data_IF_307187152614
#
_entry.id   IF_307187152614
#
_cell.length_a   1.000
_cell.length_b   1.000
_cell.length_c   1.000
_cell.angle_alpha   90.00
_cell.angle_beta   90.00
_cell.angle_gamma   90.00
#
_symmetry.space_group_name_H-M   'P 1'
#
loop_
_entity.id
_entity.type
_entity.pdbx_description
1 polymer ?
#
# COMPACT_ATOMS: atom_id res chain seq x y z
N UNK A 1 -39.09 -15.55 -67.12
CA UNK A 1 -40.07 -15.86 -65.31
C UNK A 1 -39.36 -14.63 -64.64
N UNK A 2 -39.99 -14.09 -63.65
CA UNK A 2 -39.30 -13.21 -62.85
C UNK A 2 -38.10 -14.25 -62.03
N UNK A 3 -36.55 -13.83 -61.76
CA UNK A 3 -35.70 -14.35 -61.32
C UNK A 3 -35.06 -13.40 -60.27
N UNK A 4 -34.61 -13.56 -59.21
CA UNK A 4 -33.74 -12.51 -58.83
C UNK A 4 -32.41 -12.28 -59.23
N UNK A 5 -31.48 -11.31 -59.36
CA UNK A 5 -30.74 -11.07 -59.50
C UNK A 5 -30.73 -10.48 -61.54
N UNK A 6 -31.54 -10.64 -61.59
CA UNK A 6 -31.81 -10.30 -63.01
C UNK A 6 -31.57 -8.73 -63.93
N UNK A 7 -31.64 -8.09 -62.77
CA UNK A 7 -31.55 -6.68 -62.41
C UNK A 7 -33.09 -5.63 -63.05
N UNK A 8 -33.95 -6.37 -62.91
CA UNK A 8 -35.47 -5.94 -62.66
C UNK A 8 -36.25 -6.25 -61.95
N UNK A 9 -36.76 -5.20 -60.58
CA UNK A 9 -37.61 -5.22 -59.53
C UNK A 9 -39.17 -5.64 -60.56
N UNK A 10 -39.23 -6.74 -59.99
CA UNK A 10 -41.19 -7.46 -60.45
C UNK A 10 -42.07 -7.27 -59.49
N UNK A 11 -42.96 -6.25 -59.33
CA UNK A 11 -43.59 -5.60 -58.73
C UNK A 11 -44.44 -7.14 -57.99
N UNK A 12 -44.66 -7.01 -56.78
CA UNK A 12 -45.14 -7.95 -56.30
C UNK A 12 -44.64 -9.30 -55.66
N UNK A 13 -43.85 -9.50 -56.44
CA UNK A 13 -42.39 -10.97 -56.00
C UNK A 13 -40.96 -10.37 -55.51
N UNK A 14 -40.56 -9.28 -55.98
CA UNK A 14 -39.85 -8.75 -55.29
C UNK A 14 -39.55 -7.41 -54.41
N UNK A 15 -38.53 -7.06 -53.34
CA UNK A 15 -38.67 -5.52 -52.97
C UNK A 15 -37.15 -4.79 -53.57
N UNK A 16 -35.98 -5.67 -54.08
CA UNK A 16 -34.94 -4.97 -54.82
C UNK A 16 -35.01 -6.04 -55.79
N UNK A 17 -33.96 -5.69 -56.65
CA UNK A 17 -33.31 -6.62 -57.44
C UNK A 17 -31.54 -5.88 -58.19
N UNK A 18 -30.46 -6.03 -57.51
CA UNK A 18 -29.13 -5.90 -58.37
C UNK A 18 -28.64 -5.97 -59.52
N UNK A 19 -29.08 -6.82 -59.77
CA UNK A 19 -28.74 -7.84 -61.01
C UNK A 19 -27.35 -8.45 -60.60
N UNK A 20 -27.36 -9.09 -59.60
CA UNK A 20 -26.05 -10.02 -58.78
C UNK A 20 -26.80 -11.36 -58.31
N UNK A 21 -26.32 -12.27 -57.38
CA UNK A 21 -26.56 -13.24 -56.73
C UNK A 21 -25.57 -13.15 -55.36
N UNK A 22 -25.17 -12.15 -55.04
CA UNK A 22 -24.37 -11.40 -53.92
C UNK A 22 -25.41 -11.47 -52.70
N UNK A 23 -25.21 -11.92 -51.74
CA UNK A 23 -25.98 -11.76 -50.43
C UNK A 23 -25.52 -10.49 -49.05
N UNK A 24 -24.17 -9.99 -49.41
CA UNK A 24 -23.63 -9.21 -48.65
C UNK A 24 -23.45 -7.81 -49.11
N UNK A 25 -24.75 -7.98 -49.71
CA UNK A 25 -25.04 -6.00 -49.66
C UNK A 25 -26.17 -5.94 -49.94
N UNK A 26 -26.93 -4.48 -50.82
CA UNK A 26 -28.47 -3.94 -50.22
C UNK A 26 -29.38 -5.07 -50.80
N UNK A 27 -29.27 -5.65 -51.90
CA UNK A 27 -30.14 -6.60 -51.92
C UNK A 27 -29.71 -7.46 -52.19
N UNK A 28 -30.05 -8.85 -50.81
CA UNK A 28 -29.37 -10.21 -51.11
C UNK A 28 -30.34 -11.25 -52.58
N UNK A 29 -29.70 -12.54 -52.25
CA UNK A 29 -30.62 -13.32 -53.95
C UNK A 29 -32.00 -13.95 -53.02
N UNK A 30 -32.08 -13.29 -51.83
CA UNK A 30 -33.63 -13.47 -51.39
C UNK A 30 -34.84 -12.36 -52.37
N UNK A 31 -34.00 -11.41 -52.99
CA UNK A 31 -34.56 -10.28 -53.04
C UNK A 31 -35.88 -9.47 -52.37
N UNK A 32 -35.41 -10.00 -51.12
CA UNK A 32 -35.94 -8.56 -50.13
C UNK A 32 -34.69 -7.60 -49.48
N UNK A 33 -34.88 -6.44 -48.97
CA UNK A 33 -34.14 -5.46 -48.51
C UNK A 33 -32.96 -5.85 -47.69
N UNK A 34 -31.81 -6.05 -47.83
CA UNK A 34 -31.00 -6.30 -46.44
C UNK A 34 -31.34 -5.82 -45.20
N UNK A 35 -31.97 -6.52 -43.82
CA UNK A 35 -32.46 -5.64 -43.18
C UNK A 35 -31.28 -6.64 -41.83
N UNK A 36 -30.97 -5.75 -41.09
CA UNK A 36 -30.69 -6.75 -39.20
C UNK A 36 -32.07 -7.93 -38.98
N UNK A 37 -30.79 -8.91 -38.86
CA UNK A 37 -31.54 -10.16 -38.63
C UNK A 37 -31.90 -11.53 -39.94
N UNK A 38 -31.35 -10.84 -41.08
CA UNK A 38 -32.39 -11.45 -42.17
C UNK A 38 -31.02 -13.13 -42.31
N UNK A 39 -30.30 -12.91 -41.84
CA UNK A 39 -29.39 -14.40 -41.76
C UNK A 39 -28.32 -13.71 -43.04
N UNK A 40 -28.08 -12.26 -43.23
CA UNK A 40 -26.77 -12.19 -44.41
C UNK A 40 -26.07 -11.03 -43.44
N UNK A 41 -25.01 -10.58 -43.69
CA UNK A 41 -23.90 -9.41 -43.28
C UNK A 41 -24.34 -8.51 -44.35
N UNK A 42 -24.62 -7.48 -44.08
CA UNK A 42 -24.38 -6.17 -45.15
C UNK A 42 -23.32 -5.59 -44.93
N UNK A 43 -22.39 -5.89 -45.83
CA UNK A 43 -20.78 -5.57 -45.80
C UNK A 43 -20.57 -4.08 -45.94
N UNK A 44 -20.24 -3.54 -44.84
CA UNK A 44 -19.71 -2.07 -44.39
C UNK A 44 -21.01 -1.47 -43.55
N UNK A 45 -22.02 -1.86 -43.75
CA UNK A 45 -23.19 -1.73 -42.96
C UNK A 45 -23.31 -2.41 -41.38
N UNK A 46 -22.97 -3.47 -41.72
CA UNK A 46 -23.38 -4.28 -40.25
C UNK A 46 -22.15 -5.01 -39.73
N UNK A 47 -22.08 -5.14 -38.49
CA UNK A 47 -20.67 -6.28 -37.84
C UNK A 47 -21.33 -6.98 -37.85
N UNK A 48 -22.31 -7.73 -37.72
CA UNK A 48 -22.85 -9.26 -37.96
C UNK A 48 -24.41 -9.53 -38.31
N UNK A 49 -24.55 -10.42 -38.49
CA UNK A 49 -26.38 -10.96 -38.39
C UNK A 49 -26.08 -12.52 -38.45
N UNK A 50 -26.87 -12.52 -37.10
CA UNK A 50 -27.13 -14.23 -37.19
C UNK A 50 -28.23 -15.03 -37.39
N UNK A 51 -29.25 -14.10 -38.16
CA UNK A 51 -30.82 -14.01 -38.48
C UNK A 51 -32.02 -14.33 -36.91
N UNK A 52 -31.75 -13.66 -35.80
CA UNK A 52 -32.60 -13.59 -34.98
C UNK A 52 -32.93 -12.06 -34.34
N UNK A 53 -33.67 -11.78 -33.33
CA UNK A 53 -33.71 -10.59 -32.48
C UNK A 53 -33.38 -10.34 -31.06
N UNK A 54 -32.20 -11.78 -30.67
CA UNK A 54 -32.38 -11.61 -29.53
C UNK A 54 -30.54 -11.31 -28.88
N UNK A 55 -30.71 -9.92 -28.39
CA UNK A 55 -29.62 -9.35 -27.97
C UNK A 55 -29.17 -10.07 -26.96
N UNK A 56 -29.17 -11.54 -26.27
CA UNK A 56 -27.83 -12.29 -25.10
C UNK A 56 -27.25 -13.34 -26.14
N UNK A 57 -26.82 -12.93 -27.61
CA UNK A 57 -26.09 -13.97 -27.81
C UNK A 57 -25.30 -13.06 -28.95
N UNK A 58 -24.38 -13.25 -30.10
CA UNK A 58 -23.28 -12.83 -30.78
C UNK A 58 -23.44 -11.90 -31.16
N UNK A 59 -24.85 -11.27 -31.63
CA UNK A 59 -25.38 -10.15 -32.32
C UNK A 59 -26.53 -9.38 -32.10
N UNK A 60 -26.37 -8.56 -31.58
CA UNK A 60 -27.51 -7.56 -31.42
C UNK A 60 -28.37 -7.23 -32.33
N UNK A 61 -29.91 -7.06 -31.94
CA UNK A 61 -30.97 -6.89 -32.72
C UNK A 61 -30.67 -5.09 -33.55
N UNK A 62 -29.41 -4.74 -33.36
CA UNK A 62 -29.18 -3.65 -34.08
C UNK A 62 -27.67 -3.85 -35.03
N UNK A 63 -27.43 -5.24 -35.05
CA UNK A 63 -26.60 -5.77 -35.96
C UNK A 63 -24.81 -4.96 -35.43
N UNK A 64 -24.78 -4.55 -34.32
CA UNK A 64 -23.92 -4.66 -33.64
C UNK A 64 -23.36 -5.89 -32.71
N UNK A 65 -21.96 -6.02 -33.32
CA UNK A 65 -21.21 -7.63 -32.53
C UNK A 65 -21.67 -7.03 -30.74
N UNK A 66 -22.07 -8.30 -30.07
CA UNK A 66 -21.99 -8.01 -28.39
C UNK A 66 -20.61 -7.78 -27.84
N UNK A 67 -20.88 -7.11 -26.97
CA UNK A 67 -19.53 -7.07 -26.16
C UNK A 67 -19.69 -6.15 -24.66
N UNK A 68 -18.96 -6.89 -23.69
CA UNK A 68 -18.69 -5.87 -22.33
C UNK A 68 -18.64 -4.77 -22.17
N UNK A 69 -19.87 -3.97 -21.76
CA UNK A 69 -20.06 -2.55 -21.76
C UNK A 69 -20.87 -2.05 -22.30
N UNK A 70 -21.76 -3.04 -23.33
CA UNK A 70 -22.73 -2.60 -24.08
C UNK A 70 -24.03 -2.43 -23.39
N UNK A 71 -24.14 -3.21 -22.35
CA UNK A 71 -25.27 -2.61 -21.59
C UNK A 71 -26.57 -4.01 -21.51
N UNK A 72 -25.86 -5.23 -22.19
CA UNK A 72 -26.70 -6.08 -22.62
C UNK A 72 -25.80 -7.14 -22.41
N UNK A 73 -26.28 -9.02 -21.27
CA UNK A 73 -25.40 -9.75 -21.57
C UNK A 73 -25.66 -10.38 -21.77
N UNK A 74 -23.76 -10.73 -22.96
CA UNK A 74 -24.16 -12.04 -23.91
C UNK A 74 -23.87 -13.57 -22.98
N UNK A 75 -24.95 -14.13 -22.97
CA UNK A 75 -25.00 -15.34 -21.99
C UNK A 75 -24.26 -16.56 -22.22
N UNK A 76 -23.46 -16.58 -21.44
CA UNK A 76 -22.23 -17.71 -21.25
C UNK A 76 -20.59 -17.19 -22.29
N UNK A 77 -20.70 -16.09 -22.27
CA UNK A 77 -19.41 -15.29 -22.21
C UNK A 77 -19.28 -14.36 -21.41
N UNK A 78 -20.52 -13.46 -21.04
CA UNK A 78 -20.32 -12.92 -19.22
C UNK A 78 -21.23 -12.69 -18.53
N UNK A 79 -21.06 -12.81 -17.35
CA UNK A 79 -21.99 -12.72 -16.32
C UNK A 79 -22.83 -11.39 -15.22
N UNK A 80 -22.55 -10.18 -15.85
CA UNK A 80 -22.85 -9.03 -15.58
C UNK A 80 -22.48 -8.20 -17.09
N UNK A 81 -23.23 -6.93 -16.96
CA UNK A 81 -23.31 -6.06 -17.65
C UNK A 81 -24.04 -5.08 -17.51
N UNK A 82 -23.38 -3.77 -17.05
CA UNK A 82 -23.94 -2.51 -16.40
C UNK A 82 -23.89 -1.49 -17.78
N UNK A 83 -22.73 -1.89 -18.57
CA UNK A 83 -22.85 -0.39 -19.45
C UNK A 83 -22.07 0.66 -19.04
N UNK A 84 -21.02 0.33 -18.46
CA UNK A 84 -19.89 1.28 -18.05
C UNK A 84 -18.54 0.77 -18.04
N UNK A 85 -17.57 1.51 -17.54
CA UNK A 85 -16.10 0.56 -17.63
C UNK A 85 -15.72 0.99 -16.00
N UNK A 86 -16.41 1.14 -15.31
CA UNK A 86 -16.13 1.20 -13.69
C UNK A 86 -15.78 -0.02 -12.76
N UNK A 87 -14.42 -0.22 -12.85
CA UNK A 87 -14.18 -1.69 -12.05
C UNK A 87 -14.14 -1.64 -10.83
N UNK A 88 -15.02 -0.59 -9.96
CA UNK A 88 -15.12 -0.73 -8.39
C UNK A 88 -16.58 -0.72 -8.00
N UNK A 89 -17.59 -1.29 -8.89
CA UNK A 89 -18.58 -1.81 -8.21
C UNK A 89 -19.73 -3.38 -8.78
N UNK A 90 -20.46 -3.63 -9.09
CA UNK A 90 -20.80 -4.81 -9.06
C UNK A 90 -20.29 -5.71 -10.54
N UNK A 91 -20.27 -4.87 -11.47
CA UNK A 91 -19.63 -5.53 -12.80
C UNK A 91 -18.37 -4.38 -13.15
N UNK A 92 -17.25 -5.04 -13.00
CA UNK A 92 -16.36 -4.34 -13.30
C UNK A 92 -16.18 -4.89 -15.01
N UNK A 93 -15.11 -4.17 -15.82
CA UNK A 93 -14.81 -3.83 -16.94
C UNK A 93 -14.49 -5.39 -17.77
N UNK A 94 -14.32 -6.46 -16.39
CA UNK A 94 -14.26 -7.83 -17.21
C UNK A 94 -15.09 -8.43 -17.48
N UNK A 95 -16.62 -7.86 -17.49
CA UNK A 95 -18.13 -8.55 -17.30
C UNK A 95 -18.13 -9.84 -16.55
N UNK A 96 -17.17 -9.95 -15.84
CA UNK A 96 -17.55 -10.68 -14.70
C UNK A 96 -17.90 -10.43 -13.33
N UNK A 97 -18.67 -10.96 -12.65
CA UNK A 97 -19.46 -10.09 -11.35
C UNK A 97 -18.52 -9.92 -10.06
N UNK A 98 -18.09 -8.79 -9.87
CA UNK A 98 -17.43 -8.57 -8.84
C UNK A 98 -17.04 -9.62 -7.47
N UNK A 99 -15.82 -10.19 -7.11
CA UNK A 99 -15.50 -10.65 -6.02
C UNK A 99 -14.24 -10.72 -5.84
N UNK A 100 -14.01 -9.77 -4.41
CA UNK A 100 -12.80 -10.88 -3.54
C UNK A 100 -12.22 -11.76 -4.44
N UNK A 101 -10.73 -11.01 -4.41
CA UNK A 101 -9.88 -11.89 -5.27
C UNK A 101 -9.96 -11.48 -6.88
N UNK A 102 -10.39 -10.79 -7.38
CA UNK A 102 -10.97 -10.38 -9.34
C UNK A 102 -9.64 -9.40 -9.65
N UNK A 103 -8.84 -8.93 -8.26
CA UNK A 103 -8.08 -7.88 -9.07
C UNK A 103 -8.88 -6.06 -9.05
N UNK A 104 -9.79 -6.35 -8.52
CA UNK A 104 -10.88 -4.81 -8.21
C UNK A 104 -11.45 -4.67 -6.68
N UNK A 105 -11.35 -3.74 -6.35
CA UNK A 105 -11.66 -2.82 -4.76
C UNK A 105 -13.27 -2.64 -5.40
N UNK A 106 -14.24 -3.31 -4.72
CA UNK A 106 -15.51 -3.29 -4.98
C UNK A 106 -16.21 -1.91 -3.82
N UNK A 107 -16.22 -0.66 -4.40
CA UNK A 107 -16.17 0.77 -3.22
C UNK A 107 -17.59 0.34 -2.52
N UNK A 108 -17.08 0.43 -1.13
CA UNK A 108 -18.06 0.24 -0.04
C UNK A 108 -18.56 -1.34 0.13
N UNK A 109 -17.94 -2.58 -0.22
CA UNK A 109 -18.28 -3.81 0.14
C UNK A 109 -17.06 -4.35 0.52
N UNK A 110 -16.12 -3.97 0.11
CA UNK A 110 -14.36 -4.48 0.11
C UNK A 110 -13.31 -3.46 0.66
N UNK A 111 -12.89 -3.60 1.96
CA UNK A 111 -11.84 -2.59 2.00
C UNK A 111 -10.64 -2.85 1.17
N UNK A 112 -10.38 -4.23 0.26
CA UNK A 112 -8.89 -3.94 -0.12
C UNK A 112 -9.71 -5.47 -1.40
N UNK A 113 -8.43 -5.52 -2.00
CA UNK A 113 -8.37 -6.39 -3.24
C UNK A 113 -7.09 -6.95 -3.87
N UNK A 114 -6.45 -8.24 -3.58
CA UNK A 114 -4.90 -7.95 -3.94
C UNK A 114 -4.45 -9.50 -4.98
N UNK A 115 -6.20 -9.10 -5.52
CA UNK A 115 -6.02 -9.54 -7.01
C UNK A 115 -5.84 -11.94 -7.09
N UNK A 116 -5.84 -11.91 -5.84
CA UNK A 116 -5.49 -13.45 -5.44
C UNK A 116 -6.57 -14.39 -4.45
N UNK A 117 -6.56 -15.35 -4.50
CA UNK A 117 -7.12 -16.32 -3.18
C UNK A 117 -6.08 -16.85 -1.99
N UNK A 118 -5.34 -16.14 -1.87
CA UNK A 118 -4.64 -16.65 -0.92
C UNK A 118 -5.12 -15.53 0.82
N UNK A 119 -5.30 -16.03 1.58
CA UNK A 119 -5.46 -15.53 3.17
C UNK A 119 -4.90 -14.05 3.75
N UNK A 120 -3.20 -14.59 3.45
CA UNK A 120 -2.23 -14.80 4.23
C UNK A 120 -2.06 -13.02 3.56
N UNK A 121 -1.72 -12.65 2.81
CA UNK A 121 -1.51 -11.29 2.21
C UNK A 121 -1.78 -10.10 2.26
N UNK A 122 -1.32 -9.36 1.29
CA UNK A 122 -2.34 -7.86 1.36
C UNK A 122 -3.54 -7.99 1.69
N UNK A 123 -4.46 -8.92 0.97
CA UNK A 123 -5.86 -8.88 1.30
C UNK A 123 -6.42 -10.31 1.70
N UNK A 124 -7.14 -10.36 2.95
CA UNK A 124 -7.45 -11.40 3.13
C UNK A 124 -8.60 -12.33 2.14
N UNK A 125 -9.29 -13.66 1.78
CA UNK A 125 -9.93 -14.20 1.16
C UNK A 125 -11.09 -13.70 1.12
N UNK A 126 -11.24 -12.65 2.16
CA UNK A 126 -13.00 -12.41 2.79
C UNK A 126 -12.95 -10.81 2.69
N UNK A 127 -12.05 -10.07 1.61
CA UNK A 127 -11.59 -8.61 1.70
C UNK A 127 -11.59 -7.71 2.67
N UNK A 128 -11.38 -8.18 3.79
CA UNK A 128 -11.02 -7.90 5.22
C UNK A 128 -8.94 -7.34 4.92
N UNK A 129 -9.12 -5.92 5.29
CA UNK A 129 -7.66 -5.28 5.44
C UNK A 129 -6.63 -6.78 6.61
N UNK A 130 -6.07 -7.45 6.26
CA UNK A 130 -5.18 -8.36 7.35
C UNK A 130 -4.18 -7.69 7.62
N UNK A 131 -4.31 -6.96 8.61
CA UNK A 131 -3.62 -6.47 9.68
C UNK A 131 -1.86 -6.02 9.33
N UNK A 132 -1.92 -4.53 8.74
CA UNK A 132 -0.80 -3.70 8.15
C UNK A 132 0.57 -4.37 8.04
N UNK A 133 0.95 -5.74 8.02
CA UNK A 133 2.35 -6.21 7.99
C UNK A 133 2.68 -6.87 6.94
N UNK A 134 1.91 -6.77 5.61
CA UNK A 134 3.35 -7.37 4.47
C UNK A 134 3.84 -8.42 4.92
N UNK A 135 3.67 -9.82 4.59
CA UNK A 135 4.19 -10.92 4.69
C UNK A 135 5.34 -11.17 3.74
N UNK A 136 6.67 -10.07 4.41
CA UNK A 136 7.74 -10.00 3.47
C UNK A 136 8.72 -9.68 3.90
N UNK A 137 9.85 -9.66 3.74
CA UNK A 137 11.34 -8.79 4.00
C UNK A 137 10.37 -7.44 3.34
N UNK A 138 10.73 -6.47 4.17
CA UNK A 138 10.28 -5.19 3.34
C UNK A 138 12.10 -4.16 2.90
N UNK A 139 11.50 -2.96 1.95
CA UNK A 139 13.19 -2.37 1.47
C UNK A 139 13.53 -1.66 3.45
N UNK A 140 14.69 -1.43 3.52
CA UNK A 140 15.20 -1.08 4.62
C UNK A 140 15.30 0.58 4.34
N UNK A 141 15.17 1.61 4.85
CA UNK A 141 15.00 3.11 4.99
C UNK A 141 15.75 3.11 5.52
N UNK A 142 16.70 4.12 5.80
CA UNK A 142 17.68 4.35 6.59
C UNK A 142 17.85 6.02 6.37
N UNK A 143 18.00 6.96 7.23
CA UNK A 143 17.85 8.48 7.64
C UNK A 143 19.43 8.88 8.20
N UNK A 144 20.39 9.20 7.62
CA UNK A 144 21.90 9.87 7.38
C UNK A 144 21.99 10.87 7.92
N UNK A 145 22.07 11.46 9.58
CA UNK A 145 22.43 12.92 9.90
C UNK A 145 23.98 13.45 9.09
N UNK A 146 24.64 12.98 9.00
CA UNK A 146 25.77 13.42 8.43
C UNK A 146 26.00 13.31 6.79
N UNK A 147 25.25 12.60 6.53
CA UNK A 147 25.54 12.82 4.97
C UNK A 147 23.76 13.56 3.98
N UNK A 148 23.05 13.76 5.60
CA UNK A 148 21.75 14.82 4.95
C UNK A 148 20.52 14.53 3.97
N UNK A 149 21.09 12.71 3.73
CA UNK A 149 20.14 11.78 3.18
C UNK A 149 19.46 10.79 3.55
N UNK A 150 18.17 10.07 2.93
CA UNK A 150 17.88 8.70 3.14
C UNK A 150 18.39 7.78 1.81
N UNK A 151 18.30 6.45 2.44
CA UNK A 151 18.60 5.72 1.59
C UNK A 151 17.81 4.46 1.68
N UNK A 152 17.33 3.93 0.51
CA UNK A 152 16.68 2.64 0.27
C UNK A 152 17.71 1.32 0.22
N UNK A 153 17.13 0.42 0.59
CA UNK A 153 18.01 -0.87 0.62
C UNK A 153 17.00 -2.19 0.15
N UNK A 154 18.06 -2.85 -0.60
CA UNK A 154 16.56 -4.30 -0.62
C UNK A 154 16.75 -4.95 0.29
N UNK A 155 15.61 -5.73 -0.11
CA UNK A 155 15.37 -6.72 1.59
C UNK A 155 16.31 -7.67 1.71
N UNK A 156 16.62 -8.64 0.37
CA UNK A 156 17.38 -10.08 -0.08
C UNK A 156 19.04 -9.76 0.23
N UNK A 157 19.45 -9.16 -0.60
CA UNK A 157 20.72 -8.82 -0.36
C UNK A 157 21.55 -7.05 -0.11
N UNK A 158 20.55 -6.28 0.69
CA UNK A 158 20.71 -5.10 1.09
C UNK A 158 21.79 -4.07 0.34
N UNK A 159 21.65 -4.00 -1.38
CA UNK A 159 21.80 -3.75 -2.59
C UNK A 159 21.55 -2.24 -1.92
N UNK A 160 22.32 -0.71 -2.67
CA UNK A 160 21.41 0.68 -2.13
C UNK A 160 20.42 0.56 -3.66
N UNK A 161 19.56 0.57 -3.41
CA UNK A 161 18.41 0.96 -4.45
C UNK A 161 18.33 2.50 -4.59
N UNK A 162 18.29 2.99 -3.75
CA UNK A 162 18.07 5.13 -4.03
C UNK A 162 18.38 5.77 -3.07
N UNK A 163 18.74 6.90 -3.78
CA UNK A 163 19.24 8.00 -2.29
C UNK A 163 18.64 9.56 -2.68
N UNK A 164 18.22 9.45 -1.33
CA UNK A 164 16.87 10.52 -1.34
C UNK A 164 17.82 12.01 -0.58
N UNK A 165 18.16 12.74 -1.56
CA UNK A 165 18.61 14.01 -0.93
C UNK A 165 17.94 15.30 -0.52
N UNK A 166 18.40 16.40 -0.56
CA UNK A 166 17.55 17.45 0.25
C UNK A 166 17.18 17.53 1.38
N UNK A 167 17.81 16.66 2.37
CA UNK A 167 17.58 16.80 3.96
C UNK A 167 18.39 17.40 4.73
N UNK A 168 18.18 17.73 6.04
CA UNK A 168 19.22 18.74 6.68
C UNK A 168 18.90 18.21 8.19
N UNK A 169 20.45 16.91 8.42
CA UNK A 169 20.49 16.52 10.02
C UNK A 169 19.19 15.65 10.28
N UNK A 170 18.62 14.58 9.10
CA UNK A 170 17.44 13.73 9.63
C UNK A 170 17.80 12.86 10.90
N UNK A 171 17.38 12.51 11.57
CA UNK A 171 17.29 11.98 12.97
C UNK A 171 15.95 10.58 13.22
N UNK A 172 14.99 10.92 12.55
CA UNK A 172 13.78 9.82 12.16
C UNK A 172 13.06 9.62 10.89
N UNK A 173 12.84 8.37 10.29
CA UNK A 173 12.38 8.27 8.94
C UNK A 173 10.77 7.48 9.30
N UNK A 174 10.00 7.90 8.76
CA UNK A 174 9.09 6.83 8.56
C UNK A 174 8.53 6.99 6.72
N UNK A 175 8.49 5.56 6.48
CA UNK A 175 7.48 5.39 5.22
C UNK A 175 5.68 5.67 5.49
N UNK A 176 5.05 5.98 4.76
CA UNK A 176 3.72 6.42 4.23
C UNK A 176 2.84 5.96 3.37
N UNK A 177 1.84 5.90 3.33
CA UNK A 177 0.82 4.83 2.56
C UNK A 177 0.49 5.47 0.86
N UNK A 178 1.17 6.94 1.22
CA UNK A 178 0.93 7.84 -0.20
C UNK A 178 2.15 8.05 -0.88
N UNK A 179 3.03 7.24 -1.04
CA UNK A 179 4.32 7.24 -1.70
C UNK A 179 5.19 7.86 -0.96
N UNK A 180 5.21 8.37 -0.11
CA UNK A 180 6.43 9.36 0.98
C UNK A 180 7.10 9.30 1.71
N UNK A 181 8.49 9.59 2.23
CA UNK A 181 8.78 9.11 3.26
C UNK A 181 8.57 10.73 4.37
N UNK A 182 8.55 9.96 5.24
CA UNK A 182 7.91 11.35 6.57
C UNK A 182 9.42 11.38 7.65
N UNK A 183 10.48 12.18 6.97
CA UNK A 183 11.45 12.68 7.94
C UNK A 183 11.32 13.66 8.99
N UNK A 184 11.77 13.06 10.13
CA UNK A 184 11.82 14.24 11.27
C UNK A 184 13.24 15.36 11.11
N UNK A 185 13.23 16.32 11.44
CA UNK A 185 14.81 17.17 11.33
C UNK A 185 14.80 18.46 11.71
N UNK A 186 15.36 19.18 12.26
CA UNK A 186 15.53 20.37 12.68
C UNK A 186 13.63 20.71 13.56
N UNK A 187 12.99 20.13 13.74
CA UNK A 187 11.92 20.18 14.83
C UNK A 187 10.54 20.70 13.85
N UNK A 188 10.89 20.13 12.72
CA UNK A 188 10.29 19.67 11.68
C UNK A 188 9.87 18.43 10.77
N UNK A 189 8.47 18.17 10.03
CA UNK A 189 8.43 16.55 9.05
C UNK A 189 8.89 17.05 7.83
N UNK A 190 9.70 16.64 7.27
CA UNK A 190 9.99 17.21 5.56
C UNK A 190 9.61 15.62 5.03
N UNK A 191 8.82 15.91 4.02
CA UNK A 191 8.04 14.73 3.41
C UNK A 191 9.34 14.48 2.05
N UNK A 192 9.39 13.78 1.64
CA UNK A 192 10.25 12.63 0.33
C UNK A 192 9.64 12.21 -0.45
N UNK A 193 9.13 12.62 -1.57
CA UNK A 193 8.30 11.70 -2.61
C UNK A 193 9.35 10.73 -3.40
N UNK A 194 8.66 9.47 -2.81
CA UNK A 194 9.62 8.01 -3.98
C UNK A 194 9.90 8.32 -4.79
N UNK A 195 9.26 9.21 -6.10
CA UNK A 195 8.90 8.85 -7.41
C UNK A 195 9.55 10.07 -8.14
N UNK A 196 8.50 11.45 -7.58
CA UNK A 196 9.37 12.75 -7.87
C UNK A 196 10.50 13.07 -7.33
N UNK A 197 10.93 12.84 -5.97
CA UNK A 197 12.53 12.88 -5.43
C UNK A 197 11.98 14.53 -4.36
N UNK A 198 10.64 15.41 -4.76
CA UNK A 198 10.48 16.22 -4.05
C UNK A 198 10.46 16.61 -2.84
N UNK A 199 10.77 17.52 -2.19
CA UNK A 199 10.54 17.31 -1.03
C UNK A 199 9.96 18.66 -0.25
N UNK A 200 9.15 18.91 0.90
CA UNK A 200 8.90 19.52 1.60
C UNK A 200 8.53 19.64 3.04
N UNK A 201 8.58 20.96 3.65
CA UNK A 201 8.38 20.53 4.97
C UNK A 201 6.86 20.67 5.45
N UNK A 202 6.43 20.30 6.76
CA UNK A 202 4.85 19.70 7.16
C UNK A 202 5.25 20.08 8.52
N UNK A 203 3.92 20.49 8.92
CA UNK A 203 3.91 20.35 10.23
C UNK A 203 4.36 21.57 11.36
N UNK A 204 4.68 22.85 10.44
CA UNK A 204 5.18 23.98 10.74
C UNK A 204 6.01 24.06 12.55
N UNK A 205 6.74 23.66 12.31
CA UNK A 205 8.06 23.67 13.44
C UNK A 205 6.92 23.36 14.49
N UNK A 206 7.54 21.95 14.93
CA UNK A 206 6.96 21.02 15.96
C UNK A 206 7.72 21.41 17.59
N UNK A 207 9.14 21.30 17.16
CA UNK A 207 9.76 22.01 18.36
C UNK A 207 11.08 22.84 17.96
N UNK A 208 11.72 23.08 18.79
CA UNK A 208 13.10 24.18 18.50
C UNK A 208 14.13 23.17 18.81
N UNK A 209 13.92 21.78 18.21
CA UNK A 209 15.20 20.69 18.63
C UNK A 209 15.31 19.56 17.94
N UNK A 210 15.28 18.62 17.73
CA UNK A 210 15.23 17.19 17.15
C UNK A 210 13.72 16.56 17.67
N UNK A 211 13.08 15.70 16.72
CA UNK A 211 12.05 15.10 16.13
C UNK A 211 13.07 13.61 15.95
N UNK A 212 13.15 12.66 17.03
CA UNK A 212 13.86 11.49 17.38
C UNK A 212 12.94 10.50 16.93
N UNK A 213 11.80 10.32 16.85
CA UNK A 213 10.90 9.19 16.67
C UNK A 213 9.62 9.95 15.52
N UNK A 214 9.54 9.48 14.74
CA UNK A 214 8.40 9.49 13.69
C UNK A 214 7.72 7.99 12.98
N UNK A 215 6.29 7.81 13.14
CA UNK A 215 5.54 7.10 13.15
C UNK A 215 4.65 7.14 12.18
N UNK A 216 4.09 6.57 11.17
CA UNK A 216 3.02 6.83 10.15
C UNK A 216 2.17 5.33 10.32
N UNK A 217 0.74 5.67 11.20
CA UNK A 217 0.01 4.77 11.52
C UNK A 217 -1.62 5.07 10.77
N UNK A 218 -2.61 4.68 10.30
CA UNK A 218 -3.35 4.80 10.06
C UNK A 218 -3.34 6.03 9.41
N UNK A 219 -3.03 6.68 8.44
CA UNK A 219 -2.47 8.11 7.81
C UNK A 219 -2.87 9.51 8.49
N UNK A 220 -1.85 8.76 9.84
CA UNK A 220 -1.54 9.76 10.77
C UNK A 220 0.30 9.83 10.75
N UNK A 221 0.81 10.90 11.04
CA UNK A 221 2.17 11.26 11.68
C UNK A 221 1.76 11.39 13.36
N UNK A 222 3.04 10.49 13.90
CA UNK A 222 3.15 10.67 15.55
C UNK A 222 4.78 10.87 15.47
N UNK A 223 5.09 12.18 15.72
CA UNK A 223 6.09 12.83 15.65
C UNK A 223 6.21 12.69 17.57
N UNK A 224 8.01 12.56 17.69
CA UNK A 224 8.34 12.95 19.10
C UNK A 224 9.47 12.83 19.14
N UNK A 225 10.21 13.42 20.07
CA UNK A 225 11.33 14.11 20.21
C UNK A 225 11.91 15.27 21.75
N UNK A 226 12.63 15.71 21.78
CA UNK A 226 13.18 16.15 22.96
C UNK A 226 12.88 17.58 22.88
N UNK A 227 12.27 17.68 24.17
CA UNK A 227 11.57 18.85 24.97
C UNK A 227 10.09 18.84 24.32
N UNK A 228 9.54 18.05 23.79
CA UNK A 228 8.15 17.48 23.30
C UNK A 228 7.65 17.18 24.75
N UNK A 229 6.28 17.44 24.88
CA UNK A 229 5.50 17.10 26.53
C UNK A 229 4.79 15.93 26.57
N UNK A 230 4.14 15.67 24.69
CA UNK A 230 3.60 14.63 24.28
C UNK A 230 4.11 14.39 22.63
N UNK A 231 3.54 13.58 22.03
CA UNK A 231 3.33 12.88 20.95
C UNK A 231 2.21 13.69 20.28
N UNK A 232 3.18 14.97 19.12
CA UNK A 232 2.71 15.31 18.12
C UNK A 232 1.72 14.56 16.93
N UNK A 233 0.35 14.61 16.84
CA UNK A 233 -0.25 14.02 15.64
C UNK A 233 -0.67 14.74 14.80
N UNK A 234 -0.49 14.46 13.29
CA UNK A 234 -0.62 15.32 12.34
C UNK A 234 -1.07 14.18 11.29
N UNK A 235 -1.76 15.19 10.52
CA UNK A 235 -2.85 14.20 9.10
C UNK A 235 -1.09 13.79 7.95
N UNK A 236 -1.47 13.44 7.17
CA UNK A 236 -0.47 13.52 6.08
C UNK A 236 0.14 14.58 5.63
N UNK A 237 -0.87 15.94 5.55
CA UNK A 237 -0.90 17.25 4.75
C UNK A 237 0.03 17.72 5.83
N UNK A 238 0.60 17.23 7.21
CA UNK A 238 0.78 18.01 8.09
C UNK A 238 0.21 19.25 9.25
N UNK A 239 -1.52 18.86 8.35
CA UNK A 239 -2.17 19.89 9.43
C UNK A 239 -2.59 18.99 11.03
N UNK A 240 -3.00 19.91 11.44
CA UNK A 240 -3.08 19.08 13.41
C UNK A 240 -4.16 18.47 13.47
N UNK A 241 -3.69 16.97 13.51
CA UNK A 241 -4.25 16.13 14.48
C UNK A 241 -4.44 15.65 15.66
N UNK A 242 -3.93 16.68 16.86
CA UNK A 242 -4.03 16.61 18.10
C UNK A 242 -2.80 16.18 18.64
N UNK A 243 -2.79 15.36 19.43
CA UNK A 243 -1.59 15.18 20.99
C UNK A 243 -1.67 13.17 21.48
N UNK A 244 -0.82 12.88 21.43
CA UNK A 244 -1.12 11.86 22.51
C UNK A 244 -0.53 11.88 23.72
N UNK A 245 -0.51 12.26 25.44
CA UNK A 245 -0.18 12.57 26.09
C UNK A 245 0.73 12.19 26.45
N UNK A 246 1.83 12.19 27.60
CA UNK A 246 2.89 11.26 27.80
C UNK A 246 3.17 12.01 29.37
N UNK A 247 2.43 10.91 30.49
CA UNK A 247 2.89 11.14 31.56
C UNK A 247 4.05 11.23 32.43
N UNK A 248 5.39 10.87 31.68
CA UNK A 248 6.63 11.11 32.00
C UNK A 248 7.37 12.15 31.68
N UNK A 249 6.83 13.08 30.07
CA UNK A 249 7.10 14.53 30.15
C UNK A 249 8.71 14.41 28.88
N UNK A 250 9.23 15.59 29.08
CA UNK A 250 10.32 16.04 27.86
C UNK A 250 11.16 15.40 28.01
N UNK A 251 11.21 14.40 26.86
CA UNK A 251 12.53 13.60 26.47
C UNK A 251 11.82 12.32 25.76
N UNK A 252 11.15 12.74 24.87
CA UNK A 252 10.44 11.54 24.27
C UNK A 252 11.48 11.04 23.29
N UNK A 253 11.49 9.90 22.90
CA UNK A 253 12.57 8.99 21.46
C UNK A 253 11.63 8.70 20.44
N UNK A 254 11.30 7.45 20.82
CA UNK A 254 10.90 6.66 18.98
C UNK A 254 9.56 5.99 19.83
N UNK A 255 8.34 5.97 18.21
CA UNK A 255 7.53 5.82 18.72
C UNK A 255 6.99 4.19 18.01
N UNK A 256 6.28 3.67 18.09
CA UNK A 256 5.48 2.37 17.31
C UNK A 256 4.07 2.23 17.56
N UNK A 257 3.51 1.30 16.71
CA UNK A 257 2.86 1.09 16.63
C UNK A 257 2.47 -0.80 16.68
N UNK A 258 1.39 -1.26 17.28
CA UNK A 258 1.65 -3.08 17.61
C UNK A 258 0.83 -3.47 16.09
N UNK A 259 0.81 -4.94 16.46
CA UNK A 259 -0.18 -5.20 14.92
C UNK A 259 -1.90 -4.81 15.59
N UNK A 260 -2.44 -5.41 16.87
CA UNK A 260 -3.47 -5.03 17.39
C UNK A 260 -3.92 -3.57 17.55
N UNK A 261 -2.86 -2.28 17.31
CA UNK A 261 -3.21 -0.67 17.14
C UNK A 261 -2.93 0.09 18.42
N UNK A 262 -1.65 -1.64 19.32
CA UNK A 262 -1.55 -0.42 20.73
C UNK A 262 -0.05 0.22 20.09
N UNK A 263 -0.33 1.32 20.96
CA UNK A 263 0.86 2.31 20.79
C UNK A 263 1.84 2.34 22.02
N UNK A 264 3.10 2.47 21.55
CA UNK A 264 4.34 2.10 22.44
C UNK A 264 4.93 3.50 21.93
N UNK A 265 5.70 4.43 23.59
CA UNK A 265 7.03 5.07 23.37
C UNK A 265 7.99 4.67 24.98
N UNK A 266 8.97 4.96 23.92
CA UNK A 266 10.27 4.97 24.51
C UNK A 266 10.86 6.70 24.70
N UNK A 267 11.54 6.26 25.85
CA UNK A 267 12.11 7.98 26.88
C UNK A 267 13.63 7.95 27.03
N UNK A 268 14.00 8.71 27.18
CA UNK A 268 15.18 8.46 27.37
C UNK A 268 15.41 8.85 29.10
N UNK A 269 16.70 8.26 29.64
CA UNK A 269 16.80 8.87 31.05
C UNK A 269 16.74 7.61 31.69
N UNK A 270 16.32 6.54 31.07
CA UNK A 270 16.13 4.64 31.97
C UNK A 270 15.11 4.27 32.20
N UNK A 271 14.07 5.60 32.66
CA UNK A 271 13.02 5.19 32.80
C UNK A 271 12.19 4.12 32.15
N UNK A 272 10.64 3.30 32.35
CA UNK A 272 10.09 2.33 31.55
C UNK A 272 9.65 3.16 30.22
N UNK A 273 9.23 2.10 29.14
CA UNK A 273 8.83 2.21 28.33
C UNK A 273 7.66 2.90 28.58
N UNK A 274 6.39 3.55 27.62
CA UNK A 274 5.21 3.71 27.89
C UNK A 274 3.99 3.30 26.76
N UNK A 275 2.76 2.58 27.41
CA UNK A 275 1.98 1.75 26.47
C UNK A 275 0.65 2.70 26.17
N UNK A 276 -0.06 2.90 25.37
CA UNK A 276 -1.51 3.06 25.44
C UNK A 276 -2.55 1.69 24.68
N UNK A 277 -3.78 1.50 24.90
CA UNK A 277 -4.54 0.95 23.86
C UNK A 277 -4.64 1.36 22.52
N UNK A 278 -5.51 0.69 21.77
CA UNK A 278 -5.69 1.41 20.24
C UNK A 278 -6.75 2.28 20.63
N UNK A 279 -7.09 2.29 21.25
CA UNK A 279 -7.95 3.09 21.69
C UNK A 279 -7.08 5.19 21.66
N UNK A 280 -5.43 4.89 22.03
CA UNK A 280 -4.73 6.09 22.53
C UNK A 280 -5.08 6.19 23.76
N UNK A 281 -5.82 5.26 24.75
CA UNK A 281 -6.24 5.46 26.27
C UNK A 281 -4.71 4.99 26.86
N UNK A 282 -3.99 5.81 27.75
CA UNK A 282 -2.86 5.48 28.39
C UNK A 282 -3.07 4.05 29.56
N UNK A 283 -1.99 3.16 29.29
CA UNK A 283 -2.76 1.85 30.12
C UNK A 283 -1.40 1.94 31.24
N UNK A 284 -0.23 2.22 31.15
CA UNK A 284 0.82 2.42 31.96
C UNK A 284 2.16 2.35 31.33
N UNK A 285 3.48 2.25 32.74
CA UNK A 285 4.57 2.20 32.06
C UNK A 285 4.86 0.51 31.36
N UNK A 286 5.66 0.79 30.25
CA UNK A 286 6.13 -0.75 30.14
C UNK A 286 7.43 -1.17 29.82
N UNK A 287 8.15 -2.54 29.96
CA UNK A 287 8.93 -3.02 30.40
C UNK A 287 9.99 -2.46 31.32
N UNK A 288 9.70 -2.37 32.19
CA UNK A 288 10.38 -2.15 33.65
C UNK A 288 11.11 -0.94 33.71
N UNK A 289 11.92 -0.89 35.07
CA UNK A 289 13.11 0.18 35.11
C UNK A 289 14.53 -0.37 34.43
N UNK A 290 15.26 0.45 34.03
CA UNK A 290 16.81 -0.19 33.84
C UNK A 290 16.93 -0.11 32.88
N UNK A 291 16.32 -0.09 31.48
CA UNK A 291 16.47 0.27 30.01
C UNK A 291 17.56 1.32 29.67
N UNK A 292 18.03 1.61 30.42
CA UNK A 292 19.60 2.40 30.41
C UNK A 292 19.64 3.42 28.79
N UNK A 293 18.28 4.41 29.27
CA UNK A 293 18.19 5.24 27.89
C UNK A 293 17.53 4.59 26.53
N UNK A 294 16.30 4.17 26.48
CA UNK A 294 15.48 3.71 25.56
C UNK A 294 15.55 4.52 24.22
N UNK A 295 15.69 4.22 23.01
CA UNK A 295 16.47 5.27 21.96
C UNK A 295 15.49 4.87 20.94
N UNK A 296 15.28 3.71 21.08
CA UNK A 296 14.25 2.89 19.86
C UNK A 296 13.07 1.88 20.51
N UNK A 297 11.98 2.11 19.80
CA UNK A 297 11.15 0.96 20.16
C UNK A 297 10.33 0.59 18.84
N UNK A 298 10.12 -0.96 18.94
CA UNK A 298 9.27 -1.18 17.32
C UNK A 298 8.71 -2.80 18.03
N UNK A 299 7.56 -3.04 16.73
CA UNK A 299 6.66 -4.88 17.35
C UNK A 299 7.07 -5.52 16.17
N UNK A 300 7.02 -6.51 16.53
CA UNK A 300 7.12 -7.63 15.58
C UNK A 300 6.13 -7.91 15.46
N UNK A 301 5.54 -8.56 13.98
CA UNK A 301 4.35 -9.54 13.56
C UNK A 301 4.03 -10.13 14.71
N UNK A 302 4.68 -10.93 15.71
CA UNK A 302 4.04 -11.42 16.84
C UNK A 302 3.40 -10.90 17.56
N UNK A 303 3.04 -9.64 17.63
CA UNK A 303 3.31 -8.80 18.93
C UNK A 303 4.38 -8.55 19.76
N UNK A 304 5.40 -9.21 19.55
CA UNK A 304 6.25 -9.18 20.51
C UNK A 304 7.12 -6.98 20.73
N UNK A 305 7.27 -6.78 21.70
CA UNK A 305 7.51 -5.12 21.99
C UNK A 305 9.52 -5.22 21.82
N UNK A 306 10.05 -4.78 20.78
CA UNK A 306 11.26 -4.67 21.31
C UNK A 306 11.73 -3.34 21.91
N UNK A 307 12.78 -3.03 22.67
CA UNK A 307 12.94 -1.28 23.43
C UNK A 307 15.08 -2.10 23.27
N UNK A 308 14.99 -0.75 22.00
CA UNK A 308 16.70 -0.58 22.07
C UNK A 308 17.34 0.34 23.17
N UNK A 309 18.49 -0.21 23.60
CA UNK A 309 18.91 0.48 24.60
C UNK A 309 20.39 0.98 24.24
N UNK A 310 20.55 2.18 24.18
CA UNK A 310 21.88 2.74 24.18
C UNK A 310 22.83 2.69 25.22
N UNK A 311 22.38 2.58 26.29
CA UNK A 311 23.89 2.63 26.84
C UNK A 311 24.15 0.79 28.09
N UNK A 312 22.92 0.42 27.50
CA UNK A 312 23.09 -1.46 27.76
C UNK A 312 23.93 -1.92 26.42
N UNK A 313 23.62 -1.18 25.54
CA UNK A 313 24.32 -1.55 23.91
C UNK A 313 23.23 -3.10 23.52
N UNK A 314 22.08 -3.12 23.58
CA UNK A 314 21.15 -4.56 24.03
C UNK A 314 19.75 -3.71 23.69
N UNK A 315 19.14 -4.51 22.89
CA UNK A 315 17.73 -4.25 22.87
C UNK A 315 17.13 -5.71 23.82
N UNK A 316 15.85 -5.37 24.28
CA UNK A 316 15.26 -6.11 25.53
C UNK A 316 13.56 -6.48 24.66
N UNK A 317 13.48 -7.58 24.60
CA UNK A 317 12.33 -8.04 24.33
C UNK A 317 10.96 -8.31 25.19
N UNK A 318 9.80 -8.03 25.13
CA UNK A 318 9.17 -8.34 25.61
C UNK A 318 7.66 -8.33 25.20
N UNK A 319 6.81 -9.51 26.00
CA UNK A 319 5.58 -9.80 25.24
C UNK A 319 4.12 -8.47 25.16
N UNK A 320 3.59 -8.43 24.70
CA UNK A 320 2.20 -7.32 24.50
C UNK A 320 2.03 -7.06 26.06
N UNK A 321 2.39 -7.55 27.15
CA UNK A 321 1.25 -7.57 28.64
C UNK A 321 2.64 -6.89 29.51
N UNK A 322 3.47 -7.07 28.44
CA UNK A 322 5.00 -5.86 29.11
C UNK A 322 5.70 -7.22 30.20
N UNK A 323 5.61 -8.63 29.84
CA UNK A 323 6.44 -9.42 30.47
C UNK A 323 7.83 -9.44 29.34
N UNK A 324 9.07 -9.39 30.54
CA UNK A 324 10.04 -9.62 30.03
C UNK A 324 10.07 -10.83 29.40
N UNK A 325 10.86 -11.23 28.07
CA UNK A 325 11.56 -12.19 27.76
C UNK A 325 12.44 -12.63 27.97
N UNK A 326 13.21 -11.54 26.81
CA UNK A 326 14.85 -11.70 26.98
C UNK A 326 15.51 -10.49 26.60
N UNK A 327 17.25 -10.55 26.80
CA UNK A 327 17.32 -9.09 26.14
C UNK A 327 18.67 -10.06 25.01
N UNK A 328 19.38 -9.00 24.27
CA UNK A 328 19.86 -9.35 23.16
C UNK A 328 20.89 -8.36 22.98
N UNK A 329 22.35 -8.92 23.11
CA UNK A 329 23.56 -7.88 23.35
C UNK A 329 23.44 -7.58 21.34
N UNK A 330 23.90 -6.16 21.25
CA UNK A 330 23.95 -5.74 20.33
C UNK A 330 25.29 -5.52 19.80
N UNK A 331 26.25 -5.81 19.05
CA UNK A 331 27.10 -6.01 18.32
C UNK A 331 27.53 -4.58 17.36
N UNK A 332 26.74 -3.30 17.81
CA UNK A 332 26.90 -2.36 17.46
C UNK A 332 28.26 -1.64 17.23
N UNK A 333 29.55 -1.37 18.59
CA UNK A 333 30.51 -1.25 18.60
C UNK A 333 30.01 0.94 18.65
N UNK A 334 29.40 0.89 19.19
CA UNK A 334 28.54 2.36 19.48
C UNK A 334 27.18 2.69 19.48
N UNK A 335 26.90 3.69 19.69
CA UNK A 335 25.52 3.88 20.13
C UNK A 335 24.24 3.44 19.33
N UNK A 336 23.40 2.42 19.89
CA UNK A 336 21.93 2.16 19.29
C UNK A 336 21.15 3.43 18.91
N UNK A 337 20.64 3.88 18.15
CA UNK A 337 19.85 5.59 17.70
C UNK A 337 18.38 4.72 17.73
N UNK A 338 18.31 4.04 16.59
CA UNK A 338 16.84 3.52 16.24
C UNK A 338 16.97 2.09 15.81
N UNK A 339 15.53 1.38 15.95
CA UNK A 339 15.64 0.06 15.83
C UNK A 339 14.35 0.21 14.46
N UNK A 340 14.31 -0.96 13.96
CA UNK A 340 12.64 -1.47 12.96
C UNK A 340 12.81 -2.74 12.85
N UNK A 341 11.26 -3.35 12.15
CA UNK A 341 10.84 -4.51 12.44
C UNK A 341 10.18 -4.86 10.76
N UNK A 342 10.71 -5.54 10.23
CA UNK A 342 9.79 -5.75 8.89
C UNK A 342 8.95 -6.79 9.45
N UNK A 343 7.65 -7.53 8.68
CA UNK A 343 6.77 -8.25 8.74
C UNK A 343 7.56 -9.82 8.88
N UNK A 344 8.40 -10.35 8.35
CA UNK A 344 9.38 -11.30 8.68
C UNK A 344 9.88 -11.81 10.19
N UNK A 345 9.93 -10.65 10.86
CA UNK A 345 10.59 -10.25 12.24
C UNK A 345 12.12 -10.18 12.23
N UNK A 346 12.04 -9.71 10.54
CA UNK A 346 13.93 -8.91 10.72
C UNK A 346 13.88 -7.56 11.24
N UNK A 347 15.01 -7.99 12.69
CA UNK A 347 15.19 -6.52 13.26
C UNK A 347 16.47 -5.67 12.60
N UNK A 348 15.80 -4.19 12.22
CA UNK A 348 17.20 -3.55 11.66
C UNK A 348 17.85 -2.29 12.44
N UNK A 349 18.85 -2.90 13.35
CA UNK A 349 19.28 -2.07 14.22
C UNK A 349 19.98 -0.54 13.92
N UNK A 350 19.97 0.82 14.19
CA UNK A 350 20.90 1.72 13.52
C UNK A 350 21.91 1.73 14.21
N UNK A 351 23.04 1.83 14.29
CA UNK A 351 24.76 1.98 14.80
C UNK A 351 25.43 3.32 14.83
N UNK A 352 25.03 4.62 15.26
CA UNK A 352 24.97 6.00 14.87
C UNK A 352 27.04 6.04 14.46
N UNK A 353 27.78 5.69 15.87
CA UNK A 353 28.77 5.79 15.78
C UNK A 353 29.91 4.68 15.57
N UNK A 354 29.36 3.83 14.72
CA UNK A 354 30.18 2.64 14.28
C UNK A 354 29.91 3.05 12.63
N UNK A 355 29.27 3.51 12.25
CA UNK A 355 28.64 3.96 10.97
C UNK A 355 27.59 2.41 9.88
N UNK A 356 27.18 1.81 10.93
CA UNK A 356 26.15 0.84 9.86
C UNK A 356 25.08 0.71 10.54
N UNK A 357 23.93 -0.48 9.48
CA UNK A 357 22.70 -0.73 10.72
C UNK A 357 22.92 -2.51 10.64
N UNK A 358 22.85 -2.96 11.66
CA UNK A 358 23.14 -4.52 11.82
C UNK A 358 21.54 -5.09 11.53
N UNK A 359 21.60 -6.30 10.91
CA UNK A 359 20.49 -6.85 10.44
C UNK A 359 20.53 -8.01 11.49
N UNK A 360 19.10 -8.45 12.19
CA UNK A 360 18.86 -9.75 13.09
C UNK A 360 17.68 -10.51 12.42
N UNK A 361 17.64 -11.42 12.21
CA UNK A 361 16.46 -12.33 12.06
C UNK A 361 15.87 -12.56 12.84
N UNK A 362 14.47 -13.40 12.79
CA UNK A 362 13.68 -13.28 14.07
C UNK A 362 14.03 -14.45 15.14
N UNK A 363 15.34 -15.19 14.89
CA UNK A 363 15.77 -15.58 15.69
C UNK A 363 17.19 -15.15 17.03
N UNK A 364 16.95 -13.54 16.66
CA UNK A 364 18.19 -12.94 17.00
C UNK A 364 19.64 -13.05 16.37
N UNK A 365 19.69 -13.57 15.31
CA UNK A 365 21.14 -14.43 14.70
C UNK A 365 21.27 -13.49 13.73
N UNK A 366 22.75 -12.50 13.37
CA UNK A 366 22.90 -11.78 12.69
C UNK A 366 23.20 -12.43 11.58
N UNK A 367 22.64 -11.77 10.66
CA UNK A 367 22.05 -12.05 8.94
C UNK A 367 23.32 -10.94 8.01
N UNK A 368 23.38 -9.67 8.19
CA UNK A 368 23.85 -8.80 7.80
C UNK A 368 23.76 -7.88 8.45
N UNK A 369 24.76 -6.91 7.23
CA UNK A 369 25.32 -5.16 7.35
C UNK A 369 25.19 -4.39 7.06
N UNK A 370 24.30 -3.30 7.08
CA UNK A 370 24.58 -2.26 5.65
C UNK A 370 25.57 -0.80 6.88
N UNK A 371 27.06 -0.91 5.61
CA UNK A 371 27.47 0.28 5.95
C UNK A 371 26.98 1.65 5.60
N UNK A 372 26.88 2.47 6.77
CA UNK A 372 25.93 4.09 6.63
C UNK A 372 26.74 4.93 7.37
N UNK A 373 27.28 6.13 7.05
CA UNK A 373 27.54 7.16 7.86
C UNK A 373 26.54 7.65 9.05
N UNK A 374 26.46 7.52 9.96
CA UNK A 374 25.73 8.41 11.22
C UNK A 374 24.15 7.95 10.83
N UNK A 375 23.52 6.53 11.10
CA UNK A 375 22.58 6.16 10.85
C UNK A 375 21.69 6.42 12.08
N UNK A 376 20.59 7.44 11.96
CA UNK A 376 20.45 7.79 13.12
C UNK A 376 18.16 7.13 12.55
N UNK A 377 18.03 7.65 11.77
CA UNK A 377 16.80 6.86 11.20
C UNK A 377 16.84 5.44 10.84
N UNK A 378 15.86 4.87 11.17
CA UNK A 378 15.59 3.60 10.40
C UNK A 378 14.08 3.10 10.69
N UNK A 379 13.76 2.38 9.17
CA UNK A 379 12.29 2.08 9.32
C UNK A 379 12.16 1.07 7.97
N UNK A 380 11.11 -0.02 7.91
CA UNK A 380 10.64 -0.64 7.31
C UNK A 380 9.92 -0.31 5.47
N UNK A 381 9.93 -0.07 4.48
CA UNK A 381 9.26 0.84 3.60
C UNK A 381 8.75 -0.91 2.74
N UNK A 382 7.15 -1.43 3.04
CA UNK A 382 6.76 -2.41 2.58
C UNK A 382 6.92 -2.82 1.26
N UNK A 383 6.84 -2.16 0.08
CA UNK A 383 7.06 -1.62 -1.40
C UNK A 383 7.31 -0.37 -1.62
N UNK A 384 8.13 -0.58 -2.78
CA UNK A 384 8.44 0.33 -3.59
C UNK A 384 7.26 1.08 -4.69
N UNK A 385 6.39 1.91 -4.51
CA UNK A 385 5.44 2.67 -5.72
C UNK A 385 5.98 3.03 -6.71
#
# INVERSE_FOLDING_TARGET
AASCGDGFIHEGVETCDDGNDVDTDDCPATCQAAVCGDGFVYEGVEACDDGNDVNTDACLDTCEAASCGDGLVYEGVETCDDGDDVDTDDCPSTCETATCGDGFVHEGVEECDDGNDVDDDECANDCTATSSCFQGKGYLVVASTSLNQARIYEPTNLGLVDTFTGLSGPQSVAPGPDGKLYVGQNGVIRTVDLVSKQTADIGGGLVSGNLYGTTVYENKIYASGSGMPSVKVLNLDGSDAGNVASPSGTNLRSTAFGPAGDFYLSSFGGGPGQHWNPGLAYDGPFGGGGLGSAFGVTTRSTGDVIIASQNNAAYYVFAQDGTFKKSVAVACGGQIRNIAADCADTLYVGCYGANKVVVYDANDSVTGEVAITSPAGVAVLPALP
#
